data_IF_571611553145
#
_entry.id   IF_571611553145
#
_cell.length_a   1.000
_cell.length_b   1.000
_cell.length_c   1.000
_cell.angle_alpha   90.00
_cell.angle_beta   90.00
_cell.angle_gamma   90.00
#
_symmetry.space_group_name_H-M   'P 1'
#
loop_
_entity.id
_entity.type
_entity.pdbx_description
1 polymer ?
#
# COMPACT_ATOMS: atom_id res chain seq x y z
N UNK A 1 18.21 -9.26 -5.39
CA UNK A 1 17.17 -9.36 -5.93
C UNK A 1 16.35 -9.29 -5.87
N UNK A 2 14.91 -8.19 -5.83
CA UNK A 2 13.94 -8.46 -5.16
C UNK A 2 13.25 -9.40 -5.83
N UNK A 3 12.58 -10.46 -5.32
CA UNK A 3 11.51 -11.59 -5.71
C UNK A 3 10.63 -11.04 -6.34
N UNK A 4 10.33 -11.23 -7.29
CA UNK A 4 8.70 -10.97 -7.92
C UNK A 4 7.88 -11.47 -7.29
N UNK A 5 6.84 -10.61 -6.71
CA UNK A 5 5.77 -10.57 -5.58
C UNK A 5 4.36 -11.28 -6.50
N UNK A 6 3.83 -12.41 -5.97
CA UNK A 6 2.76 -13.00 -6.41
C UNK A 6 1.32 -12.46 -5.60
N UNK A 7 0.22 -11.70 -5.92
CA UNK A 7 -0.97 -11.26 -5.42
C UNK A 7 -1.13 -12.05 -4.17
N UNK A 8 -1.28 -13.52 -4.53
CA UNK A 8 -1.76 -14.49 -3.50
C UNK A 8 -0.82 -14.28 -2.08
N UNK A 9 0.46 -13.59 -2.24
CA UNK A 9 1.44 -13.48 -0.87
C UNK A 9 0.66 -12.01 -0.19
N UNK A 10 0.07 -11.25 -0.94
CA UNK A 10 0.20 -10.12 -0.62
C UNK A 10 -0.91 -9.92 0.10
N UNK A 11 -0.81 -8.50 1.10
CA UNK A 11 -2.20 -7.54 1.95
C UNK A 11 -1.91 -6.10 1.51
N UNK A 12 -3.11 -5.18 1.71
CA UNK A 12 -2.97 -3.97 1.31
C UNK A 12 -3.31 -3.07 2.77
N UNK A 13 -2.52 -2.38 3.21
CA UNK A 13 -3.61 -1.59 4.76
C UNK A 13 -3.07 0.30 3.86
N UNK A 14 -4.00 0.77 4.16
CA UNK A 14 -4.05 2.33 4.03
C UNK A 14 -4.75 2.81 4.93
N UNK A 15 -3.46 4.00 5.46
CA UNK A 15 -3.67 4.82 6.77
C UNK A 15 -4.33 5.75 6.38
N UNK A 16 -5.24 6.68 6.88
CA UNK A 16 -5.50 8.30 6.63
C UNK A 16 -5.33 8.56 5.24
N UNK A 17 -6.22 6.98 4.35
CA UNK A 17 -6.29 7.50 2.80
C UNK A 17 -6.81 8.66 2.63
N UNK A 18 -7.38 9.94 2.95
CA UNK A 18 -8.09 10.94 2.94
C UNK A 18 -7.24 11.62 1.57
N UNK A 19 -7.16 11.10 0.30
CA UNK A 19 -6.09 11.58 -1.02
C UNK A 19 -7.16 12.54 -1.52
N UNK A 20 -7.17 13.50 -1.63
CA UNK A 20 -7.83 14.97 -2.34
C UNK A 20 -7.91 14.32 -3.74
N UNK A 21 -9.48 14.58 -3.51
CA UNK A 21 -10.35 14.29 -4.89
C UNK A 21 -9.00 15.09 -6.45
N UNK A 22 -8.75 14.01 -7.11
CA UNK A 22 -8.09 14.52 -8.05
C UNK A 22 -9.02 15.52 -9.35
N UNK A 23 -9.13 16.64 -9.45
CA UNK A 23 -9.95 17.53 -9.66
C UNK A 23 -10.61 16.89 -11.31
N UNK A 24 -10.27 15.78 -11.74
CA UNK A 24 -10.35 15.40 -13.16
C UNK A 24 -11.16 14.51 -13.30
N UNK A 25 -11.30 13.29 -12.36
CA UNK A 25 -12.19 12.20 -12.30
C UNK A 25 -12.92 12.00 -11.35
N UNK A 26 -14.37 11.60 -12.06
CA UNK A 26 -15.41 11.14 -11.12
C UNK A 26 -15.18 9.99 -9.60
N UNK A 27 -13.85 9.20 -10.31
CA UNK A 27 -13.56 8.31 -9.31
C UNK A 27 -12.30 8.50 -8.31
N UNK A 28 -12.60 8.64 -7.07
CA UNK A 28 -11.50 8.95 -5.98
C UNK A 28 -10.47 7.91 -6.13
N UNK A 29 -9.11 8.09 -5.64
CA UNK A 29 -7.82 6.68 -5.68
C UNK A 29 -8.58 5.50 -4.94
N UNK A 30 -8.91 5.96 -3.87
CA UNK A 30 -9.93 5.25 -2.47
C UNK A 30 -10.83 4.05 -3.40
N UNK A 31 -11.69 4.48 -4.26
CA UNK A 31 -12.99 3.75 -4.98
C UNK A 31 -11.88 2.44 -5.98
N UNK A 32 -10.87 3.17 -6.79
CA UNK A 32 -9.94 2.54 -7.68
C UNK A 32 -9.56 1.15 -6.97
N UNK A 33 -8.83 1.66 -5.87
CA UNK A 33 -8.17 0.74 -5.02
C UNK A 33 -9.34 -0.61 -4.76
N UNK A 34 -10.28 -0.01 -4.19
CA UNK A 34 -11.80 -1.26 -3.65
C UNK A 34 -11.48 -1.93 -5.20
N UNK A 35 -11.70 -1.32 -6.40
CA UNK A 35 -12.19 -2.18 -7.12
C UNK A 35 -10.98 -3.39 -7.52
N UNK A 36 -9.97 -3.07 -7.20
CA UNK A 36 -8.33 -3.31 -7.71
C UNK A 36 -8.69 -4.43 -7.07
N UNK A 37 -9.17 -4.10 -5.56
CA UNK A 37 -8.25 -5.24 -4.45
C UNK A 37 -9.71 -6.23 -4.85
N UNK A 38 -11.09 -5.98 -5.29
CA UNK A 38 -12.32 -6.71 -5.21
C UNK A 38 -11.77 -8.17 -6.70
N UNK A 39 -11.15 -6.67 -7.64
CA UNK A 39 -10.44 -7.99 -9.37
C UNK A 39 -9.68 -8.58 -9.33
N UNK A 40 -8.84 -8.56 -7.96
CA UNK A 40 -7.38 -9.69 -8.02
C UNK A 40 -7.54 -10.46 -6.73
N UNK A 41 -8.84 -10.48 -5.85
CA UNK A 41 -8.51 -11.00 -4.22
C UNK A 41 -7.14 -10.65 -3.39
N UNK A 42 -7.03 -9.17 -3.38
CA UNK A 42 -6.43 -9.05 -2.33
C UNK A 42 -6.75 -8.07 -1.23
N UNK A 43 -6.88 -9.13 -0.09
CA UNK A 43 -7.08 -8.34 1.24
C UNK A 43 -6.62 -6.86 0.98
N UNK A 44 -7.43 -5.79 1.57
CA UNK A 44 -7.30 -4.20 1.82
C UNK A 44 -7.96 -4.35 2.95
N UNK A 45 -7.96 -3.22 3.55
CA UNK A 45 -8.40 -2.67 4.91
C UNK A 45 -7.72 -0.77 5.04
N UNK A 46 -8.85 -0.07 5.73
CA UNK A 46 -8.98 1.27 5.25
C UNK A 46 -8.87 1.56 6.49
N UNK A 47 -8.13 1.90 7.32
CA UNK A 47 -7.50 2.27 8.68
C UNK A 47 -7.41 3.98 9.19
N UNK A 48 -7.93 4.44 9.70
CA UNK A 48 -7.96 6.02 10.27
C UNK A 48 -7.23 5.74 11.57
N UNK A 49 -5.72 6.29 11.87
CA UNK A 49 -4.84 6.45 12.78
C UNK A 49 -4.75 8.04 13.35
N UNK A 50 -5.78 8.40 14.59
CA UNK A 50 -5.56 9.75 14.86
C UNK A 50 -3.67 9.74 15.55
N UNK A 51 -3.02 10.08 15.42
CA UNK A 51 -1.57 10.60 16.38
C UNK A 51 -2.01 11.48 17.40
N UNK A 52 -2.69 11.04 18.49
CA UNK A 52 -2.78 11.78 19.44
C UNK A 52 -1.71 11.82 20.86
N UNK A 53 -0.44 12.89 21.11
CA UNK A 53 0.10 13.13 21.74
C UNK A 53 1.52 12.32 22.01
N UNK A 54 1.90 11.99 20.68
CA UNK A 54 3.34 10.69 20.68
C UNK A 54 2.79 9.34 20.56
N UNK A 55 1.00 8.93 20.74
CA UNK A 55 0.78 7.62 20.90
C UNK A 55 0.08 7.20 19.91
N UNK A 56 0.28 6.44 18.90
CA UNK A 56 -0.81 6.36 17.68
C UNK A 56 -1.98 5.24 18.94
N UNK A 57 -3.07 5.60 18.43
CA UNK A 57 -4.17 5.34 18.51
C UNK A 57 -5.02 4.42 17.53
N UNK A 58 -4.00 3.30 16.57
CA UNK A 58 -4.51 2.56 15.73
C UNK A 58 -3.96 1.31 15.88
N UNK A 59 -5.03 0.81 15.39
CA UNK A 59 -5.02 -0.88 15.09
C UNK A 59 -4.87 -1.76 13.66
N UNK A 60 -4.55 -0.84 13.36
CA UNK A 60 -3.78 -1.41 11.55
C UNK A 60 -3.80 -2.53 11.11
N UNK A 61 -1.87 -2.61 11.94
CA UNK A 61 -1.76 -3.42 11.93
C UNK A 61 -2.67 -4.79 12.38
N UNK A 62 -3.10 -5.20 13.26
CA UNK A 62 -3.72 -5.98 13.93
C UNK A 62 -5.19 -6.28 13.50
N UNK A 63 -5.60 -5.14 12.55
CA UNK A 63 -6.96 -5.40 11.96
C UNK A 63 -6.50 -6.18 10.40
N UNK A 64 -4.95 -5.74 9.84
CA UNK A 64 -5.15 -6.67 8.77
C UNK A 64 -4.55 -8.20 9.17
N UNK A 65 -3.77 -8.16 9.90
CA UNK A 65 -3.68 -9.79 10.65
C UNK A 65 -4.98 -10.49 10.37
N UNK A 66 -5.92 -9.59 11.13
CA UNK A 66 -7.09 -10.47 10.92
C UNK A 66 -7.76 -11.07 9.97
N UNK A 67 -7.63 -10.08 8.22
CA UNK A 67 -7.40 -10.59 7.65
C UNK A 67 -6.45 -11.86 7.12
N UNK A 68 -5.87 -12.16 7.30
CA UNK A 68 -4.42 -12.94 7.37
C UNK A 68 -4.24 -14.18 8.50
N UNK A 69 -5.47 -15.09 8.64
CA UNK A 69 -5.64 -15.64 9.58
C UNK A 69 -5.03 -16.88 9.37
N UNK A 70 -4.43 -18.06 8.39
CA UNK A 70 -3.54 -18.46 8.17
C UNK A 70 -2.14 -18.06 8.35
N UNK A 71 -1.67 -17.01 8.24
CA UNK A 71 -0.49 -16.17 8.10
C UNK A 71 0.16 -16.80 6.91
N UNK A 72 -0.22 -16.89 5.71
CA UNK A 72 0.08 -17.51 4.29
C UNK A 72 1.01 -16.21 3.41
N UNK A 73 0.11 -15.14 3.74
CA UNK A 73 0.43 -13.64 3.32
C UNK A 73 1.52 -13.19 4.00
N UNK A 74 2.66 -12.93 3.45
CA UNK A 74 4.06 -11.99 4.69
C UNK A 74 4.17 -10.58 3.56
N UNK A 75 3.26 -10.20 2.79
CA UNK A 75 4.15 -9.41 2.18
C UNK A 75 2.73 -7.57 2.39
N UNK A 76 2.82 -6.62 2.68
CA UNK A 76 2.37 -5.80 3.23
C UNK A 76 2.60 -4.49 1.93
N UNK A 77 1.63 -4.08 1.29
CA UNK A 77 1.43 -2.77 1.05
C UNK A 77 1.07 -2.19 1.63
N UNK A 78 1.71 -1.09 2.11
CA UNK A 78 1.43 -0.30 3.05
C UNK A 78 1.39 1.46 2.01
N UNK A 79 0.22 2.14 2.14
CA UNK A 79 -0.44 3.54 1.38
C UNK A 79 -1.19 4.38 2.58
N UNK A 80 -0.99 5.71 2.32
CA UNK A 80 -1.79 6.59 3.19
C UNK A 80 -0.89 7.80 3.37
N UNK A 81 -1.31 8.34 4.03
CA UNK A 81 -1.35 9.96 4.13
C UNK A 81 -0.34 10.14 5.74
N UNK A 82 0.43 10.83 5.79
CA UNK A 82 1.35 11.21 6.63
C UNK A 82 2.54 10.18 6.90
N UNK A 83 3.26 10.23 5.62
CA UNK A 83 4.67 9.50 5.76
C UNK A 83 5.33 9.22 7.06
N UNK A 84 5.53 11.03 7.14
CA UNK A 84 6.58 11.37 8.83
C UNK A 84 6.04 10.49 10.10
N UNK A 85 4.64 10.24 10.22
CA UNK A 85 4.26 9.67 11.53
C UNK A 85 3.55 8.41 11.20
N UNK A 86 2.54 8.41 10.64
CA UNK A 86 0.92 6.92 10.68
C UNK A 86 2.34 6.46 9.91
N UNK A 87 2.73 6.50 8.66
CA UNK A 87 3.09 5.44 7.78
C UNK A 87 4.21 4.98 8.19
N UNK A 88 4.96 5.94 8.96
CA UNK A 88 6.36 5.27 9.27
C UNK A 88 6.02 4.20 10.48
N UNK A 89 5.10 4.67 11.41
CA UNK A 89 5.17 3.48 12.63
C UNK A 89 4.20 2.15 12.15
N UNK A 90 3.23 2.60 11.40
CA UNK A 90 2.59 1.15 10.63
C UNK A 90 3.50 0.24 10.03
N UNK A 91 4.55 1.12 9.77
CA UNK A 91 5.30 -0.16 8.30
C UNK A 91 6.98 -0.56 9.62
N UNK A 92 7.09 0.28 10.67
CA UNK A 92 8.53 -0.34 11.54
C UNK A 92 7.65 -1.19 12.62
N UNK A 93 6.25 -1.28 12.91
CA UNK A 93 5.54 -2.37 13.40
C UNK A 93 4.92 -3.39 12.85
N UNK A 94 4.88 -3.29 11.39
CA UNK A 94 4.34 -4.63 10.37
C UNK A 94 5.59 -5.29 9.69
N UNK A 95 7.09 -4.59 9.91
CA UNK A 95 8.37 -5.10 10.29
C UNK A 95 8.91 -5.69 11.21
N UNK A 96 8.56 -5.60 12.53
CA UNK A 96 9.12 -6.00 13.65
C UNK A 96 7.85 -7.40 13.52
N UNK A 97 6.90 -7.16 13.14
CA UNK A 97 5.90 -8.23 13.11
C UNK A 97 5.90 -9.20 12.40
N UNK A 98 6.91 -9.05 10.82
CA UNK A 98 7.91 -10.18 10.55
C UNK A 98 7.11 -10.03 8.86
N UNK A 99 6.22 -8.97 8.56
CA UNK A 99 6.24 -8.88 7.32
C UNK A 99 7.23 -7.73 6.42
N UNK A 100 7.46 -8.89 5.37
CA UNK A 100 8.16 -7.68 3.95
C UNK A 100 7.17 -6.51 3.88
N UNK A 101 7.66 -5.00 4.28
CA UNK A 101 6.91 -4.30 3.69
C UNK A 101 7.42 -3.34 2.52
N UNK A 102 6.28 -2.97 1.57
CA UNK A 102 6.45 -2.39 0.32
C UNK A 102 5.32 -0.79 0.27
N UNK A 103 6.51 -0.04 0.02
CA UNK A 103 5.73 1.13 0.17
C UNK A 103 5.56 2.21 -1.08
N UNK A 104 4.35 1.98 -1.78
CA UNK A 104 4.33 2.49 -3.53
C UNK A 104 4.00 4.23 -2.77
N UNK A 105 5.39 4.57 -3.27
CA UNK A 105 5.44 6.23 -3.09
C UNK A 105 4.79 7.01 -3.31
N UNK A 106 4.06 5.92 -5.25
CA UNK A 106 3.08 7.20 -5.91
C UNK A 106 1.58 6.90 -5.22
N UNK A 107 1.56 6.43 -4.01
CA UNK A 107 0.59 6.22 -2.61
C UNK A 107 0.49 6.72 -1.74
N UNK A 108 1.53 7.25 -1.04
CA UNK A 108 2.16 7.83 -0.11
C UNK A 108 1.82 8.99 0.21
N UNK A 109 1.26 10.14 0.77
CA UNK A 109 1.39 11.72 1.06
C UNK A 109 2.59 11.82 1.96
N UNK A 110 3.03 12.80 1.57
CA UNK A 110 3.92 13.58 2.37
C UNK A 110 3.72 14.87 3.23
N UNK A 111 4.03 15.64 4.56
CA UNK A 111 3.40 16.74 4.53
C UNK A 111 4.97 17.36 5.24
N UNK A 112 5.60 16.70 5.25
CA UNK A 112 7.04 17.44 5.98
C UNK A 112 7.89 17.37 4.61
N UNK A 113 7.50 18.15 3.57
CA UNK A 113 8.61 18.22 2.11
C UNK A 113 10.06 18.59 2.57
N UNK A 114 10.35 18.86 3.60
CA UNK A 114 11.48 19.44 4.53
C UNK A 114 12.67 18.10 4.55
N UNK A 115 12.19 16.93 5.49
CA UNK A 115 12.68 15.58 5.67
C UNK A 115 12.09 14.29 5.01
N UNK A 116 11.32 14.93 4.01
CA UNK A 116 11.11 14.02 3.56
C UNK A 116 11.97 12.69 2.95
N UNK A 117 13.45 13.00 2.44
CA UNK A 117 14.94 12.39 1.89
C UNK A 117 14.85 11.56 3.38
N UNK A 118 14.83 12.11 4.64
CA UNK A 118 15.50 11.28 5.85
C UNK A 118 14.36 9.98 6.37
N UNK A 119 13.34 10.51 6.00
CA UNK A 119 12.27 9.55 6.57
C UNK A 119 11.97 8.60 5.76
N UNK A 120 12.35 8.74 4.46
CA UNK A 120 12.79 7.33 3.57
C UNK A 120 13.69 6.64 3.78
N UNK A 121 14.70 7.12 3.62
CA UNK A 121 16.07 6.79 4.47
C UNK A 121 15.94 5.90 5.16
N UNK A 122 14.85 6.64 6.20
CA UNK A 122 14.90 5.68 7.64
C UNK A 122 14.39 4.54 7.58
N UNK A 123 13.35 4.10 6.40
CA UNK A 123 12.43 3.09 6.35
C UNK A 123 13.04 1.97 5.33
N UNK A 124 13.97 2.71 4.48
CA UNK A 124 15.13 1.70 3.74
C UNK A 124 15.84 1.16 4.77
N UNK A 125 16.26 1.75 5.63
CA UNK A 125 17.43 1.13 6.41
C UNK A 125 16.71 0.13 7.55
N UNK A 126 15.54 0.52 8.03
CA UNK A 126 14.61 -0.66 8.91
C UNK A 126 14.21 -1.37 7.82
N UNK A 127 13.94 -1.47 6.64
CA UNK A 127 14.02 -2.66 5.26
C UNK A 127 12.81 -2.66 4.64
N UNK A 128 11.83 -1.75 4.23
CA UNK A 128 10.89 -1.32 3.68
C UNK A 128 11.42 -0.91 2.18
N UNK A 129 10.62 -1.56 1.24
CA UNK A 129 11.46 -1.54 0.02
C UNK A 129 10.35 -0.65 -0.31
N UNK A 130 10.49 0.60 -0.98
CA UNK A 130 9.78 1.80 -1.94
C UNK A 130 9.78 0.79 -3.30
N UNK A 131 8.88 0.97 -3.79
CA UNK A 131 8.08 0.81 -5.23
C UNK A 131 7.26 1.91 -5.27
N UNK A 132 6.45 1.67 -6.44
CA UNK A 132 5.40 2.30 -6.94
C UNK A 132 3.81 1.56 -7.24
N UNK A 133 2.61 2.13 -6.83
CA UNK A 133 1.38 0.90 -7.70
C UNK A 133 1.45 0.16 -9.19
N UNK A 134 1.95 1.03 -10.05
CA UNK A 134 2.13 0.60 -11.49
C UNK A 134 3.48 -0.76 -11.54
N UNK A 135 4.42 -0.35 -10.64
CA UNK A 135 5.85 -1.73 -10.61
C UNK A 135 5.00 -2.69 -10.19
N UNK A 136 4.33 -2.66 -8.65
CA UNK A 136 3.37 -3.76 -8.56
C UNK A 136 2.24 -4.41 -8.88
N UNK A 137 1.75 -3.85 -9.73
CA UNK A 137 0.49 -4.14 -11.15
C UNK A 137 1.82 -4.98 -12.26
N UNK A 138 2.79 -4.37 -12.61
CA UNK A 138 3.65 -5.34 -13.49
C UNK A 138 3.80 -6.52 -12.48
N UNK A 139 4.63 -6.22 -11.57
CA UNK A 139 5.01 -7.90 -11.05
C UNK A 139 4.03 -8.62 -11.22
N UNK A 140 2.68 -8.35 -10.26
CA UNK A 140 0.98 -9.13 -10.55
C UNK A 140 1.13 -9.64 -11.60
N UNK A 141 1.16 -9.03 -12.37
CA UNK A 141 0.51 -9.08 -14.03
C UNK A 141 2.03 -10.71 -14.53
N UNK A 142 3.01 -10.45 -14.27
CA UNK A 142 4.04 -11.33 -14.84
C UNK A 142 3.70 -12.66 -14.11
N UNK A 143 3.24 -12.48 -12.90
CA UNK A 143 3.15 -13.40 -11.34
C UNK A 143 1.82 -14.74 -11.63
N UNK A 144 0.60 -13.60 -12.17
CA UNK A 144 -0.30 -14.53 -12.48
C UNK A 144 -0.61 -15.63 -13.68
N UNK A 145 -1.30 -16.21 -13.38
CA UNK A 145 -1.30 -17.43 -14.07
C UNK A 145 -3.06 -17.60 -14.98
N UNK A 146 -3.48 -17.28 -14.36
CA UNK A 146 -4.81 -16.93 -15.02
C UNK A 146 -5.07 -15.43 -15.64
N UNK A 147 -5.12 -15.76 -17.34
CA UNK A 147 -5.76 -15.06 -18.00
C UNK A 147 -6.62 -13.57 -17.50
N UNK A 148 -7.43 -14.17 -16.85
CA UNK A 148 -8.82 -13.15 -16.47
C UNK A 148 -8.16 -11.96 -15.30
N UNK A 149 -7.20 -12.62 -14.82
CA UNK A 149 -6.38 -11.44 -13.52
C UNK A 149 -5.62 -10.82 -14.37
N UNK A 150 -5.06 -11.44 -14.93
CA UNK A 150 -4.03 -10.53 -16.04
C UNK A 150 -4.55 -9.47 -16.75
N UNK A 151 -6.07 -9.61 -17.61
CA UNK A 151 -6.26 -8.76 -18.03
C UNK A 151 -7.04 -7.70 -17.02
N UNK A 152 -7.86 -8.00 -16.13
CA UNK A 152 -8.20 -6.88 -14.92
C UNK A 152 -6.90 -5.97 -14.48
N UNK A 153 -5.19 -6.62 -14.00
CA UNK A 153 -4.08 -6.00 -13.66
C UNK A 153 -4.21 -4.72 -14.84
N UNK A 154 -4.02 -5.39 -16.02
CA UNK A 154 -3.66 -4.23 -17.89
C UNK A 154 -5.04 -3.25 -17.09
N UNK A 155 -6.44 -3.17 -17.54
CA UNK A 155 -7.48 -2.49 -17.42
C UNK A 155 -7.17 -1.71 -16.00
N UNK A 156 -6.65 -1.88 -14.88
CA UNK A 156 -6.27 -0.61 -14.26
C UNK A 156 -5.24 -0.11 -14.07
N UNK A 157 -4.10 -0.77 -14.61
CA UNK A 157 -2.96 -0.27 -14.63
C UNK A 157 -3.45 1.40 -15.58
N UNK A 158 -3.91 0.95 -17.00
CA UNK A 158 -4.57 2.17 -17.63
C UNK A 158 -5.59 2.92 -16.99
N UNK A 159 -6.17 2.47 -16.33
CA UNK A 159 -7.03 3.56 -15.20
C UNK A 159 -6.51 4.35 -14.33
N UNK A 160 -5.16 3.66 -14.12
CA UNK A 160 -4.43 4.50 -12.64
C UNK A 160 -3.42 5.53 -13.55
N UNK A 161 -2.55 5.16 -14.81
CA UNK A 161 -2.39 5.89 -15.49
C UNK A 161 -2.87 7.37 -16.37
N UNK A 162 -4.21 7.55 -16.29
CA UNK A 162 -5.29 8.02 -16.53
C UNK A 162 -5.52 9.28 -15.33
N UNK A 163 -5.60 8.56 -14.26
CA UNK A 163 -5.60 9.43 -13.24
C UNK A 163 -4.54 9.94 -12.35
N UNK A 164 -3.12 9.86 -12.81
CA UNK A 164 -2.50 10.36 -12.56
C UNK A 164 -1.63 11.14 -13.60
N UNK A 165 -1.94 11.40 -14.74
CA UNK A 165 -1.49 12.32 -15.58
C UNK A 165 -1.73 13.85 -15.59
#
# INVERSE_FOLDING_TARGET
>A
MGAIVGVDGCLMLVVNGDWKAVPQTDRSIKNWLIDLASDIDLPIHFAEIAMNNGSSVGNGLAQIVALNPDGKRKRLLLAGSHLEDAVTFECLEALAFGLDVFLPSDMIEVSDFKFVSLHWDRLKQAGAVPTTILQMLNEWSVCATDAAIIEKIRLRSEEFRKIYK
#
